data_IF_471960713718
#
_entry.id   IF_471960713718
#
_cell.length_a   1.000
_cell.length_b   1.000
_cell.length_c   1.000
_cell.angle_alpha   90.00
_cell.angle_beta   90.00
_cell.angle_gamma   90.00
#
_symmetry.space_group_name_H-M   'P 1'
#
loop_
_entity.id
_entity.type
_entity.pdbx_description
1 polymer ?
#
# COMPACT_ATOMS: atom_id res chain seq x y z
N UNK A 1 -9.61 60.07 16.42
CA UNK A 1 -10.49 59.88 15.32
C UNK A 1 -9.50 58.29 14.71
N UNK A 2 -8.30 59.04 14.41
CA UNK A 2 -7.22 58.29 13.83
C UNK A 2 -6.96 56.76 14.70
N UNK A 3 -6.76 56.89 15.71
CA UNK A 3 -7.28 55.00 16.55
C UNK A 3 -8.39 54.22 16.42
N UNK A 4 -9.43 54.73 16.31
CA UNK A 4 -10.90 54.35 15.93
C UNK A 4 -10.92 53.07 14.55
N UNK A 5 -10.36 54.49 13.36
CA UNK A 5 -10.04 53.47 12.09
C UNK A 5 -8.69 52.43 12.12
N UNK A 6 -7.62 52.84 12.99
CA UNK A 6 -6.64 51.79 13.11
C UNK A 6 -7.28 50.76 14.04
N UNK A 7 -8.42 50.45 15.14
CA UNK A 7 -9.15 49.64 15.50
C UNK A 7 -9.76 48.92 14.34
N UNK A 8 -10.88 49.62 13.77
CA UNK A 8 -11.72 49.28 13.12
C UNK A 8 -11.11 48.46 12.02
N UNK A 9 -9.84 48.65 11.39
CA UNK A 9 -9.17 48.12 10.10
C UNK A 9 -8.55 46.87 11.10
N UNK A 10 -8.19 46.44 12.20
CA UNK A 10 -7.64 45.40 12.66
C UNK A 10 -8.59 44.49 13.05
N UNK A 11 -9.78 44.66 12.87
CA UNK A 11 -10.81 44.00 13.58
C UNK A 11 -11.43 43.38 12.14
N UNK A 12 -11.46 44.42 11.37
CA UNK A 12 -11.66 43.79 9.52
C UNK A 12 -10.37 42.62 9.11
N UNK A 13 -9.45 43.22 9.72
CA UNK A 13 -8.46 41.60 8.86
C UNK A 13 -8.86 40.73 9.45
N UNK A 14 -8.81 40.69 10.97
CA UNK A 14 -8.63 39.56 11.99
C UNK A 14 -9.85 38.50 11.24
N UNK A 15 -11.08 39.09 10.94
CA UNK A 15 -12.20 38.93 10.70
C UNK A 15 -12.30 38.40 9.42
N UNK A 16 -11.44 38.42 8.35
CA UNK A 16 -11.11 38.22 7.11
C UNK A 16 -10.36 37.06 7.21
N UNK A 17 -9.48 37.02 8.14
CA UNK A 17 -8.21 36.14 8.32
C UNK A 17 -9.32 34.85 9.05
N UNK A 18 -9.98 35.08 9.40
CA UNK A 18 -10.67 33.66 10.49
C UNK A 18 -11.40 33.16 9.94
N UNK A 19 -12.34 33.91 8.61
CA UNK A 19 -12.65 33.86 7.40
C UNK A 19 -12.26 32.42 6.47
N UNK A 20 -11.19 33.29 6.03
CA UNK A 20 -10.51 32.55 4.48
C UNK A 20 -10.01 31.43 5.79
N UNK A 21 -9.21 31.74 7.10
CA UNK A 21 -8.79 30.15 7.32
C UNK A 21 -10.24 29.08 7.68
N UNK A 22 -11.25 29.22 7.69
CA UNK A 22 -11.87 28.42 7.54
C UNK A 22 -12.59 27.97 6.61
N UNK A 23 -12.02 27.85 5.09
CA UNK A 23 -12.48 27.19 4.22
C UNK A 23 -11.66 26.49 3.82
N UNK A 24 -11.74 25.11 3.88
CA UNK A 24 -11.18 24.14 2.68
C UNK A 24 -11.57 23.56 1.81
N UNK A 25 -10.98 22.88 0.78
CA UNK A 25 -11.33 22.28 -0.17
C UNK A 25 -11.47 20.64 -0.31
N UNK A 26 -11.96 19.70 -0.79
CA UNK A 26 -11.46 18.59 -1.29
C UNK A 26 -11.96 18.51 -2.63
N UNK A 27 -10.58 17.68 -2.87
CA UNK A 27 -10.95 17.18 -4.59
C UNK A 27 -11.82 16.12 -4.93
N UNK A 28 -12.10 15.13 -6.03
CA UNK A 28 -12.19 14.11 -6.58
C UNK A 28 -11.57 13.24 -6.33
N UNK A 29 -9.88 13.08 -6.02
CA UNK A 29 -9.08 12.09 -5.47
C UNK A 29 -8.65 12.32 -3.98
N UNK A 30 -9.23 12.85 -3.15
CA UNK A 30 -8.88 13.55 -1.48
C UNK A 30 -10.11 13.03 -0.98
N UNK A 31 -10.35 12.63 0.14
CA UNK A 31 -11.00 12.74 1.32
C UNK A 31 -10.71 13.50 2.23
N UNK A 32 -11.52 14.10 3.05
CA UNK A 32 -11.11 14.70 4.28
C UNK A 32 -11.63 14.22 5.68
N UNK A 33 -10.94 13.98 6.37
CA UNK A 33 -10.76 13.92 7.83
C UNK A 33 -10.85 15.31 9.19
N UNK A 34 -12.07 15.15 9.38
CA UNK A 34 -12.30 16.74 10.78
C UNK A 34 -12.02 15.87 12.31
N UNK A 35 -11.07 16.40 12.70
CA UNK A 35 -11.07 16.11 14.33
C UNK A 35 -10.92 17.53 14.73
N UNK A 36 -11.77 16.98 16.20
CA UNK A 36 -11.76 18.13 17.26
C UNK A 36 -11.24 17.61 18.51
N UNK A 37 -10.23 18.38 18.84
CA UNK A 37 -9.17 18.18 20.34
C UNK A 37 -8.87 16.73 19.88
N UNK A 38 -8.64 16.21 18.69
CA UNK A 38 -8.39 14.76 18.22
C UNK A 38 -9.34 13.95 18.11
N UNK A 39 -10.20 13.81 17.71
CA UNK A 39 -10.86 12.93 18.14
C UNK A 39 -11.84 12.80 16.96
N UNK A 40 -12.43 11.78 16.25
CA UNK A 40 -12.57 12.64 14.81
C UNK A 40 -14.60 12.51 14.83
N UNK A 41 -14.95 14.02 14.62
CA UNK A 41 -16.19 14.45 14.13
C UNK A 41 -16.84 14.46 13.06
N UNK A 42 -16.17 14.17 11.83
CA UNK A 42 -16.37 14.18 10.82
C UNK A 42 -15.73 13.60 9.33
N UNK A 43 -16.34 13.05 8.72
CA UNK A 43 -15.64 12.30 7.24
C UNK A 43 -16.06 13.21 5.94
N UNK A 44 -15.44 13.47 4.81
CA UNK A 44 -16.24 14.30 3.70
C UNK A 44 -15.24 13.56 2.86
N UNK A 45 -15.46 12.65 2.15
CA UNK A 45 -15.25 11.92 0.72
C UNK A 45 -15.74 13.04 -0.09
N UNK A 46 -17.21 13.01 -0.43
CA UNK A 46 -17.45 13.79 -1.54
C UNK A 46 -16.76 15.00 -1.83
N UNK A 47 -16.24 15.45 -3.24
CA UNK A 47 -15.58 17.07 -3.17
C UNK A 47 -16.58 17.98 -3.52
N UNK A 48 -15.79 19.06 -2.42
CA UNK A 48 -16.47 20.16 -2.60
C UNK A 48 -15.89 21.60 -1.61
N UNK A 49 -16.36 22.27 -1.65
CA UNK A 49 -15.61 23.18 -0.40
C UNK A 49 -16.19 23.28 1.12
N UNK A 50 -16.08 23.01 2.01
CA UNK A 50 -16.19 22.48 3.52
C UNK A 50 -15.45 23.88 4.07
N UNK A 51 -16.13 24.13 4.82
CA UNK A 51 -16.06 24.89 6.08
C UNK A 51 -15.31 23.88 7.92
N UNK A 52 -14.14 24.57 8.35
CA UNK A 52 -14.22 24.13 9.73
C UNK A 52 -13.72 25.47 10.59
N UNK A 53 -13.56 25.30 11.86
CA UNK A 53 -13.20 26.04 13.27
C UNK A 53 -12.05 26.93 12.56
N UNK A 54 -11.75 27.86 12.40
CA UNK A 54 -10.18 28.24 11.98
C UNK A 54 -9.57 28.31 12.87
N UNK A 55 -9.81 27.85 14.10
CA UNK A 55 -8.50 27.47 15.39
C UNK A 55 -8.09 25.87 15.49
N UNK A 56 -6.75 25.95 14.43
CA UNK A 56 -6.06 24.72 14.29
C UNK A 56 -5.75 23.66 15.44
N UNK A 57 -6.16 24.51 16.59
CA UNK A 57 -5.84 24.07 18.06
C UNK A 57 -7.33 22.86 18.15
N UNK A 58 -8.59 23.53 17.85
CA UNK A 58 -9.47 22.79 18.05
C UNK A 58 -9.98 22.25 17.01
N UNK A 59 -10.42 22.62 15.79
CA UNK A 59 -10.28 21.84 14.25
C UNK A 59 -9.23 21.27 13.42
N UNK A 60 -8.66 20.34 13.81
CA UNK A 60 -7.79 20.18 12.36
C UNK A 60 -8.28 19.02 11.25
N UNK A 61 -8.39 19.17 9.98
CA UNK A 61 -8.54 18.49 8.42
C UNK A 61 -7.18 17.95 8.39
N UNK A 62 -7.08 16.64 8.13
CA UNK A 62 -6.41 15.71 7.57
C UNK A 62 -6.65 15.29 5.91
N UNK A 63 -6.04 15.52 5.00
CA UNK A 63 -6.46 15.31 3.59
C UNK A 63 -5.50 14.42 3.40
N UNK A 64 -6.42 12.88 2.99
CA UNK A 64 -5.83 11.48 2.72
C UNK A 64 -6.05 11.30 1.38
N UNK A 65 -5.21 10.12 0.53
CA UNK A 65 -5.89 10.21 -0.89
C UNK A 65 -7.06 9.25 -0.95
N UNK A 66 -8.01 9.19 -1.72
CA UNK A 66 -8.87 8.15 -2.58
C UNK A 66 -8.77 7.52 -3.37
N UNK A 67 -7.51 7.77 -3.81
CA UNK A 67 -7.44 7.15 -5.28
C UNK A 67 -6.71 5.46 -5.03
N UNK A 68 -6.25 5.23 -6.58
CA UNK A 68 -5.71 4.00 -6.06
C UNK A 68 -4.06 3.93 -6.27
N UNK A 69 -3.49 3.75 -4.75
CA UNK A 69 -2.11 3.83 -4.27
C UNK A 69 -1.42 2.90 -4.83
N UNK A 70 -0.02 2.73 -5.22
CA UNK A 70 0.79 1.51 -5.06
C UNK A 70 1.91 0.84 -4.36
N UNK A 71 1.97 0.07 -3.89
CA UNK A 71 3.46 -0.16 -3.15
C UNK A 71 3.88 -1.08 -3.86
N UNK A 72 5.57 -1.24 -4.27
CA UNK A 72 5.97 -2.08 -4.83
C UNK A 72 7.50 -2.84 -3.49
N UNK A 73 7.37 -4.08 -4.24
CA UNK A 73 8.59 -4.58 -3.50
C UNK A 73 9.57 -5.02 -4.48
N UNK A 74 10.78 -4.82 -4.73
CA UNK A 74 11.76 -5.15 -5.59
C UNK A 74 13.14 -5.99 -4.64
N UNK A 75 13.82 -7.03 -5.52
CA UNK A 75 14.99 -7.69 -5.31
C UNK A 75 14.78 -8.65 -3.95
N UNK A 76 13.29 -9.44 -3.42
CA UNK A 76 12.86 -9.78 -2.31
C UNK A 76 13.67 -11.16 -2.80
N UNK A 77 14.31 -11.84 -1.30
CA UNK A 77 14.91 -12.86 -1.88
C UNK A 77 13.85 -14.14 -1.04
N UNK A 78 13.23 -15.07 -2.21
CA UNK A 78 12.14 -15.96 -1.29
C UNK A 78 12.93 -17.09 -1.13
N UNK A 79 12.82 -18.31 -0.23
CA UNK A 79 12.86 -19.69 -0.66
C UNK A 79 11.70 -20.49 -0.78
N UNK A 80 11.84 -21.58 -1.61
CA UNK A 80 10.91 -22.45 -2.19
C UNK A 80 11.25 -23.86 -1.61
N UNK A 81 10.18 -24.56 -1.85
CA UNK A 81 10.63 -26.07 -1.60
C UNK A 81 10.87 -26.83 -2.56
N UNK A 82 12.57 -27.19 -1.98
CA UNK A 82 13.49 -27.65 -2.30
C UNK A 82 14.98 -27.08 -2.26
N UNK A 83 15.20 -25.98 -1.32
CA UNK A 83 15.97 -25.48 -1.22
C UNK A 83 16.65 -24.02 -1.91
N UNK A 84 16.12 -23.93 -3.10
CA UNK A 84 16.35 -23.44 -4.18
C UNK A 84 16.05 -21.63 -3.80
N UNK A 85 16.64 -20.44 -4.10
CA UNK A 85 16.16 -19.24 -4.10
C UNK A 85 15.60 -18.63 -5.11
N UNK A 86 14.82 -18.19 -5.26
CA UNK A 86 14.09 -17.12 -5.80
C UNK A 86 14.53 -15.10 -5.22
N UNK A 87 14.57 -14.24 -7.01
CA UNK A 87 14.88 -13.26 -6.46
C UNK A 87 13.11 -12.71 -6.59
N UNK A 88 12.49 -11.54 -5.99
CA UNK A 88 10.85 -11.56 -6.71
C UNK A 88 11.07 -10.00 -6.76
N UNK A 89 10.12 -9.79 -7.56
CA UNK A 89 9.86 -7.99 -7.54
C UNK A 89 8.37 -8.32 -7.79
N UNK A 90 7.71 -7.63 -6.84
CA UNK A 90 5.87 -7.24 -7.09
C UNK A 90 5.85 -5.89 -6.89
N UNK A 91 4.24 -5.66 -6.91
CA UNK A 91 3.63 -4.98 -6.43
C UNK A 91 2.11 -4.68 -6.04
N UNK A 92 1.88 -4.09 -5.31
CA UNK A 92 0.61 -4.28 -4.80
C UNK A 92 -0.23 -2.82 -5.01
N UNK A 93 -1.51 -2.72 -5.57
CA UNK A 93 -2.51 -1.62 -5.82
C UNK A 93 -3.61 -1.72 -4.59
N UNK A 94 -3.50 -0.71 -4.06
CA UNK A 94 -4.33 -0.63 -2.49
C UNK A 94 -5.07 0.79 -3.15
N UNK A 95 -6.20 1.02 -2.08
CA UNK A 95 -7.01 2.00 -1.57
C UNK A 95 -7.58 2.22 -0.62
N UNK A 96 -7.64 3.40 0.40
CA UNK A 96 -7.88 3.60 1.38
C UNK A 96 -9.52 3.94 1.53
N UNK A 97 -10.11 2.83 2.08
CA UNK A 97 -11.80 2.50 1.70
C UNK A 97 -12.29 3.40 3.04
N UNK A 98 -11.62 3.10 4.12
CA UNK A 98 -12.19 3.59 5.20
C UNK A 98 -11.19 4.33 6.01
N UNK A 99 -11.50 5.73 5.39
CA UNK A 99 -10.76 6.85 6.27
C UNK A 99 -10.57 7.13 7.77
N UNK A 100 -11.51 6.39 8.63
CA UNK A 100 -11.53 6.16 9.65
C UNK A 100 -10.60 5.96 10.78
N UNK A 101 -10.87 4.68 10.33
CA UNK A 101 -10.30 3.18 10.63
C UNK A 101 -8.33 3.36 9.98
N UNK A 102 -8.44 3.79 9.21
CA UNK A 102 -6.78 4.50 8.84
C UNK A 102 -6.75 5.55 9.40
N UNK A 103 -7.07 6.28 10.00
CA UNK A 103 -6.88 7.71 11.31
C UNK A 103 -6.23 6.70 12.19
N UNK A 104 -7.27 5.74 12.73
CA UNK A 104 -7.04 5.17 14.03
C UNK A 104 -5.83 4.30 13.90
N UNK A 105 -6.11 3.53 13.10
CA UNK A 105 -5.02 2.39 13.65
C UNK A 105 -3.46 3.08 12.81
N UNK A 106 -3.37 3.40 11.87
CA UNK A 106 -2.22 4.14 11.05
C UNK A 106 -1.90 5.56 11.14
N UNK A 107 -2.81 6.49 12.14
CA UNK A 107 -2.15 7.94 12.64
C UNK A 107 -2.54 8.78 11.19
N UNK A 108 -2.93 8.08 10.21
CA UNK A 108 -3.45 8.24 8.79
C UNK A 108 -2.27 8.82 8.10
N UNK A 109 -0.95 8.60 8.90
CA UNK A 109 0.32 8.10 7.49
C UNK A 109 0.52 7.27 6.91
N UNK A 110 0.64 7.75 5.39
CA UNK A 110 1.04 6.60 4.59
C UNK A 110 2.05 5.92 4.64
N UNK A 111 3.25 6.80 5.64
CA UNK A 111 4.30 5.49 5.86
C UNK A 111 4.23 4.24 6.27
N UNK A 112 3.39 4.72 7.84
CA UNK A 112 3.45 3.62 8.38
C UNK A 112 2.04 2.37 8.07
N UNK A 113 1.29 3.54 6.71
CA UNK A 113 0.41 1.99 6.42
C UNK A 113 0.99 1.04 5.07
N UNK A 114 2.30 1.66 4.82
CA UNK A 114 3.31 1.55 4.02
C UNK A 114 4.49 0.17 4.59
N UNK A 115 4.81 0.16 5.29
CA UNK A 115 5.53 -0.32 6.10
C UNK A 115 4.77 -1.88 6.74
N UNK A 116 3.27 -1.45 7.32
CA UNK A 116 1.99 -3.05 7.10
C UNK A 116 2.01 -3.57 6.04
N UNK A 117 1.61 -2.53 5.11
CA UNK A 117 1.78 -3.46 3.16
C UNK A 117 2.88 -4.41 3.31
N UNK A 118 4.13 -3.77 3.67
CA UNK A 118 5.32 -4.37 3.24
C UNK A 118 6.02 -5.58 3.86
N UNK A 119 5.60 -5.44 5.42
CA UNK A 119 5.66 -6.43 5.92
C UNK A 119 4.48 -7.35 6.04
N UNK A 120 2.98 -7.10 5.53
CA UNK A 120 1.96 -8.10 5.29
C UNK A 120 2.17 -9.00 3.59
N UNK A 121 2.93 -8.19 2.83
CA UNK A 121 2.85 -8.53 1.73
C UNK A 121 3.98 -9.67 1.28
N UNK A 122 5.30 -9.47 2.41
CA UNK A 122 6.73 -10.12 2.13
C UNK A 122 6.32 -11.35 3.09
N UNK A 123 5.41 -11.59 4.24
CA UNK A 123 4.58 -12.39 4.55
C UNK A 123 4.09 -13.72 3.28
N UNK A 124 3.13 -12.68 3.08
CA UNK A 124 1.92 -13.85 2.17
C UNK A 124 3.03 -14.15 0.68
N UNK A 125 3.93 -13.88 0.09
CA UNK A 125 4.93 -13.76 -0.67
C UNK A 125 5.79 -15.05 -0.17
N UNK A 126 5.91 -15.32 1.30
CA UNK A 126 6.94 -16.35 1.48
C UNK A 126 6.00 -17.45 1.33
N UNK A 127 5.03 -17.48 2.01
CA UNK A 127 4.28 -18.29 2.24
C UNK A 127 3.70 -19.14 0.74
N UNK A 128 3.38 -18.20 -0.30
CA UNK A 128 3.11 -18.70 -1.25
C UNK A 128 4.08 -19.17 -1.97
N UNK A 129 5.13 -19.09 -2.07
CA UNK A 129 6.62 -19.63 -2.76
C UNK A 129 7.04 -20.59 -2.00
N UNK A 130 6.82 -20.83 -0.80
CA UNK A 130 7.26 -21.66 -0.05
C UNK A 130 6.92 -23.21 -0.28
N UNK A 131 5.31 -23.27 -0.18
CA UNK A 131 4.59 -24.34 -0.54
C UNK A 131 4.68 -24.61 -1.76
N UNK A 132 5.56 -24.28 -2.65
CA UNK A 132 5.40 -24.32 -4.12
C UNK A 132 6.76 -25.06 -4.49
N UNK A 133 6.63 -26.28 -5.44
CA UNK A 133 8.01 -26.76 -6.37
C UNK A 133 8.40 -25.61 -7.57
N UNK A 134 9.73 -25.96 -7.30
CA UNK A 134 11.03 -24.64 -8.37
C UNK A 134 10.20 -24.80 -9.35
N UNK A 135 9.69 -25.70 -10.72
CA UNK A 135 9.24 -25.14 -11.65
C UNK A 135 7.68 -24.95 -11.88
N UNK A 136 6.94 -24.61 -10.08
CA UNK A 136 5.92 -24.16 -10.58
C UNK A 136 5.60 -22.75 -10.41
N UNK A 137 6.54 -21.76 -10.39
CA UNK A 137 6.47 -20.00 -10.03
C UNK A 137 6.64 -20.05 -11.64
N UNK A 138 6.81 -20.61 -12.42
CA UNK A 138 7.37 -20.53 -14.18
C UNK A 138 6.03 -20.89 -15.07
N UNK A 139 5.22 -21.51 -14.72
CA UNK A 139 3.98 -21.90 -15.01
C UNK A 139 2.59 -21.38 -15.01
N UNK A 140 1.43 -22.42 -15.48
CA UNK A 140 0.18 -21.68 -15.08
C UNK A 140 -0.23 -21.16 -13.84
N UNK A 141 0.39 -21.80 -13.34
CA UNK A 141 0.04 -21.27 -11.47
C UNK A 141 0.31 -19.97 -11.12
N UNK A 142 0.63 -19.14 -11.65
CA UNK A 142 1.34 -18.18 -11.31
C UNK A 142 0.25 -17.00 -10.88
N UNK A 143 -0.79 -16.99 -11.77
CA UNK A 143 -1.93 -16.57 -11.93
C UNK A 143 -2.82 -16.97 -10.15
N UNK A 144 -3.01 -18.12 -9.40
CA UNK A 144 -3.52 -18.29 -9.03
C UNK A 144 -2.31 -18.37 -7.73
N UNK A 145 -1.13 -18.09 -7.56
CA UNK A 145 -0.34 -17.25 -6.48
C UNK A 145 -0.18 -15.97 -6.35
N UNK A 146 -0.60 -14.95 -7.55
CA UNK A 146 -1.50 -14.03 -7.07
C UNK A 146 -2.56 -13.66 -6.31
N UNK A 147 -3.55 -14.58 -6.96
CA UNK A 147 -4.53 -14.12 -6.18
C UNK A 147 -4.65 -15.02 -4.87
N UNK A 148 -3.95 -15.99 -4.47
CA UNK A 148 -3.75 -16.41 -3.23
C UNK A 148 -2.97 -15.20 -2.22
N UNK A 149 -1.92 -14.98 -2.61
CA UNK A 149 -1.48 -13.44 -1.97
C UNK A 149 -1.57 -12.96 -1.87
N UNK A 150 -2.99 -12.08 -2.60
CA UNK A 150 -3.92 -11.58 -2.54
C UNK A 150 -5.14 -11.51 -1.42
N UNK A 151 -5.74 -12.98 -1.42
CA UNK A 151 -6.69 -13.27 -0.51
C UNK A 151 -6.08 -13.40 0.93
N UNK A 152 -4.97 -13.68 1.07
CA UNK A 152 -3.74 -13.78 2.55
C UNK A 152 -4.27 -12.36 3.26
N UNK A 153 -3.74 -11.35 1.99
CA UNK A 153 -3.08 -10.02 2.69
C UNK A 153 -4.41 -9.44 2.92
N UNK A 154 -5.61 -9.35 2.65
CA UNK A 154 -6.93 -8.58 2.23
C UNK A 154 -7.78 -8.23 3.88
N UNK A 155 -7.74 -9.46 4.23
CA UNK A 155 -7.71 -9.75 5.67
C UNK A 155 -7.50 -8.34 6.82
N UNK A 156 -5.67 -8.60 6.72
CA UNK A 156 -5.64 -8.30 7.84
C UNK A 156 -4.93 -6.58 7.22
N UNK A 157 -5.02 -6.11 6.26
CA UNK A 157 -4.70 -4.90 5.12
C UNK A 157 -6.69 -4.03 5.55
N UNK A 158 -7.66 -4.89 5.69
CA UNK A 158 -9.02 -4.52 5.70
C UNK A 158 -9.17 -3.69 7.72
N UNK A 159 -8.27 -4.08 8.31
CA UNK A 159 -7.86 -3.87 9.56
C UNK A 159 -7.52 -2.72 10.25
N UNK A 160 -6.93 -2.45 8.89
CA UNK A 160 -6.16 -0.86 8.82
C UNK A 160 -7.27 0.49 7.80
N UNK A 161 -8.43 -0.53 7.50
CA UNK A 161 -9.23 0.51 6.24
C UNK A 161 -8.73 0.76 5.12
N UNK A 162 -7.77 -0.12 4.62
CA UNK A 162 -7.19 -0.64 3.62
C UNK A 162 -7.75 -1.26 2.92
N UNK A 163 -8.32 -1.38 1.28
CA UNK A 163 -8.84 -2.19 0.42
C UNK A 163 -7.97 -2.77 -1.01
N UNK A 164 -7.76 -3.85 -0.28
CA UNK A 164 -6.84 -4.35 -1.55
C UNK A 164 -7.26 -5.09 -2.98
N UNK A 165 -6.67 -3.86 -3.99
CA UNK A 165 -7.25 -4.33 -5.26
C UNK A 165 -6.82 -5.60 -6.18
N UNK A 166 -5.27 -5.64 -6.45
CA UNK A 166 -4.91 -6.39 -6.64
C UNK A 166 -3.05 -6.43 -6.67
N UNK A 167 -2.74 -7.44 -6.67
CA UNK A 167 -1.31 -8.18 -6.38
C UNK A 167 -0.60 -8.80 -7.65
N UNK A 168 0.26 -8.02 -7.77
CA UNK A 168 0.99 -8.87 -8.92
C UNK A 168 2.93 -8.85 -9.14
N UNK A 169 3.16 -9.74 -9.47
CA UNK A 169 4.49 -10.48 -9.42
C UNK A 169 4.79 -9.90 -10.90
N UNK A 170 5.86 -8.79 -10.96
CA UNK A 170 6.46 -8.52 -12.03
C UNK A 170 7.84 -9.42 -12.57
N UNK A 171 8.29 -10.13 -11.86
CA UNK A 171 9.39 -10.72 -12.33
C UNK A 171 9.72 -11.99 -11.18
N UNK A 172 10.02 -12.93 -11.48
CA UNK A 172 11.04 -13.63 -10.79
C UNK A 172 12.14 -14.56 -11.26
N UNK A 173 13.28 -14.71 -11.22
CA UNK A 173 14.74 -14.84 -11.39
C UNK A 173 15.04 -15.49 -10.08
N UNK A 174 15.91 -16.80 -11.00
CA UNK A 174 16.70 -17.75 -10.13
C UNK A 174 18.14 -16.68 -9.65
N UNK A 175 18.21 -17.20 -8.20
CA UNK A 175 19.88 -16.68 -7.58
C UNK A 175 20.78 -17.34 -8.20
N UNK A 176 21.53 -16.48 -8.45
CA UNK A 176 22.83 -16.92 -9.60
C UNK A 176 23.57 -18.13 -8.90
N UNK A 177 23.45 -18.18 -7.95
CA UNK A 177 24.10 -19.56 -7.41
C UNK A 177 23.45 -20.83 -7.48
N UNK A 178 21.88 -20.50 -7.17
CA UNK A 178 21.84 -21.92 -7.41
C UNK A 178 21.40 -22.63 -8.96
N UNK A 179 21.62 -21.70 -10.26
CA UNK A 179 21.68 -21.87 -11.31
C UNK A 179 21.98 -22.88 -11.95
N UNK A 180 23.46 -22.50 -11.56
CA UNK A 180 24.80 -23.75 -12.22
C UNK A 180 24.54 -25.01 -11.63
N UNK A 181 24.45 -25.64 -10.49
CA UNK A 181 24.12 -26.24 -10.00
C UNK A 181 23.11 -27.35 -10.40
N UNK A 182 21.60 -26.74 -10.52
CA UNK A 182 20.53 -27.20 -11.24
C UNK A 182 20.64 -27.47 -12.70
N UNK A 183 21.32 -26.70 -12.91
CA UNK A 183 21.79 -26.59 -15.04
C UNK A 183 22.45 -27.87 -14.95
N UNK A 184 23.67 -27.91 -14.09
CA UNK A 184 24.53 -29.62 -14.33
C UNK A 184 23.79 -30.78 -14.21
N UNK A 185 23.13 -30.66 -13.32
CA UNK A 185 22.06 -31.96 -12.64
C UNK A 185 20.70 -32.45 -13.84
N UNK A 186 20.41 -31.08 -14.58
CA UNK A 186 18.97 -31.09 -15.54
C UNK A 186 19.67 -31.82 -16.87
N UNK A 187 21.26 -31.18 -17.05
CA UNK A 187 22.04 -31.34 -18.00
C UNK A 187 22.76 -33.19 -18.14
N UNK A 188 22.51 -33.31 -17.12
CA UNK A 188 22.89 -35.13 -16.45
C UNK A 188 21.58 -36.08 -16.70
N UNK A 189 20.94 -35.43 -16.31
CA UNK A 189 19.07 -36.31 -16.49
C UNK A 189 18.96 -35.88 -18.07
N UNK A 190 19.14 -35.02 -18.51
CA UNK A 190 19.14 -34.96 -20.35
C UNK A 190 19.49 -36.00 -21.08
N UNK A 191 21.05 -36.48 -20.51
CA UNK A 191 21.74 -37.10 -21.14
C UNK A 191 21.62 -38.14 -21.05
N UNK A 192 21.01 -39.14 -19.71
CA UNK A 192 20.87 -39.91 -19.39
C UNK A 192 19.46 -40.12 -20.01
N UNK A 193 18.46 -39.53 -20.30
CA UNK A 193 17.41 -39.76 -21.20
C UNK A 193 17.68 -40.09 -22.46
N UNK A 194 18.68 -39.05 -22.91
CA UNK A 194 18.70 -39.47 -24.23
C UNK A 194 19.46 -40.64 -24.62
N UNK A 195 20.38 -41.24 -23.41
CA UNK A 195 21.08 -42.14 -23.90
C UNK A 195 20.54 -43.47 -23.43
N UNK A 196 19.25 -43.69 -22.82
CA UNK A 196 18.26 -44.68 -22.40
C UNK A 196 17.50 -44.52 -23.59
N UNK A 197 17.01 -43.63 -24.77
CA UNK A 197 16.32 -43.37 -25.85
C UNK A 197 17.06 -43.95 -26.90
N UNK A 198 18.48 -44.32 -27.10
CA UNK A 198 19.72 -44.83 -27.73
C UNK A 198 19.86 -46.10 -27.68
N UNK A 199 19.66 -46.76 -26.32
CA UNK A 199 19.36 -48.27 -26.12
C UNK A 199 18.38 -49.12 -26.72
#
# INVERSE_FOLDING_TARGET
>A
MQNRLIVVGVVVLAALYVFFSSIYVVNEREQAIVTRFGQITDIRTEPGLYFKIPTDIVDSVQIIEDRLLRYDIANMRVQVSGNAFYQVDAFLTYRISDPQLFRQRATGQLSVAEDRIGASLDAALRQVYGLREFNAALSDQRSQMMQETRDLIRPDLAELGIDVVDVRILRTDLDADVSATTFERMRAERLAEAALLRA
#
